data_IF_642428386765
#
_entry.id   IF_642428386765
#
_cell.length_a   1.000
_cell.length_b   1.000
_cell.length_c   1.000
_cell.angle_alpha   90.00
_cell.angle_beta   90.00
_cell.angle_gamma   90.00
#
_symmetry.space_group_name_H-M   'P 1'
#
loop_
_entity.id
_entity.type
_entity.pdbx_description
1 polymer ?
#
# COMPACT_ATOMS: atom_id res chain seq x y z
N UNK A 1 -2.30 4.16 7.35
CA UNK A 1 -2.92 2.45 6.23
C UNK A 1 -3.39 3.19 4.85
N UNK A 2 -2.60 2.69 3.87
CA UNK A 2 -3.24 3.23 2.56
C UNK A 2 -4.37 2.05 2.46
N UNK A 3 -4.59 0.71 2.89
CA UNK A 3 -5.98 -0.11 3.36
C UNK A 3 -6.89 0.49 3.24
N UNK A 4 -8.07 0.37 1.89
CA UNK A 4 -9.15 0.80 2.23
C UNK A 4 -9.71 2.14 1.92
N UNK A 5 -8.20 3.24 1.30
CA UNK A 5 -9.02 4.67 0.47
C UNK A 5 -9.12 5.66 2.03
N UNK A 6 -9.98 5.93 2.55
CA UNK A 6 -10.44 6.43 3.78
C UNK A 6 -10.18 6.86 5.48
N UNK A 7 -8.92 6.35 5.23
CA UNK A 7 -8.45 5.72 6.91
C UNK A 7 -7.03 6.86 7.39
N UNK A 8 -7.39 7.25 8.81
CA UNK A 8 -6.28 8.04 9.66
C UNK A 8 -4.77 7.44 9.12
N UNK A 9 -3.42 7.83 8.73
CA UNK A 9 -2.47 7.21 8.45
C UNK A 9 -2.10 7.20 7.31
N UNK A 10 -2.65 7.27 6.47
CA UNK A 10 -2.53 7.16 4.73
C UNK A 10 -1.34 7.92 4.20
N UNK A 11 -1.32 8.86 4.25
CA UNK A 11 0.16 9.86 4.38
C UNK A 11 1.14 9.86 5.45
N UNK A 12 2.36 10.47 5.12
CA UNK A 12 3.11 10.56 6.22
C UNK A 12 2.96 12.20 7.41
N UNK A 13 2.17 12.70 6.44
CA UNK A 13 1.53 14.30 7.09
C UNK A 13 0.49 13.58 7.95
N UNK A 14 -0.47 13.26 7.73
CA UNK A 14 -1.23 12.74 8.89
C UNK A 14 -0.55 11.62 9.68
N UNK A 15 0.77 10.79 10.05
CA UNK A 15 1.11 10.60 10.86
C UNK A 15 2.05 11.65 11.84
N UNK A 16 2.49 12.76 10.66
CA UNK A 16 2.67 13.93 11.65
C UNK A 16 2.37 14.62 12.89
N UNK A 17 0.35 14.78 12.45
CA UNK A 17 -0.79 15.38 12.41
C UNK A 17 -1.11 14.60 13.81
N UNK A 18 -1.26 13.36 14.00
CA UNK A 18 -1.47 12.80 14.54
C UNK A 18 -0.51 12.83 16.12
N UNK A 19 0.79 12.74 15.66
CA UNK A 19 1.58 12.39 16.64
C UNK A 19 1.44 13.90 17.53
N UNK A 20 1.48 14.66 16.89
CA UNK A 20 1.69 16.37 16.94
C UNK A 20 0.18 16.55 18.14
N UNK A 21 -0.64 15.59 18.29
CA UNK A 21 -1.73 16.02 19.12
C UNK A 21 -1.46 14.94 20.07
N UNK A 22 -0.85 13.87 20.53
CA UNK A 22 -0.36 13.33 21.48
C UNK A 22 0.73 13.60 22.16
N UNK A 23 -0.12 13.92 23.60
CA UNK A 23 0.77 14.75 24.75
C UNK A 23 1.94 14.14 25.50
N UNK A 24 2.26 13.05 25.23
CA UNK A 24 3.28 11.96 25.71
C UNK A 24 4.22 11.80 24.30
N UNK A 25 5.39 12.42 23.85
CA UNK A 25 6.08 11.69 22.11
C UNK A 25 6.74 10.56 22.87
N UNK A 26 7.06 10.36 23.66
CA UNK A 26 8.19 9.03 23.82
C UNK A 26 6.91 7.60 24.07
N UNK A 27 5.91 7.84 24.23
CA UNK A 27 4.80 6.83 24.37
C UNK A 27 4.29 6.12 22.71
N UNK A 28 4.49 7.32 21.88
CA UNK A 28 4.12 7.10 20.74
C UNK A 28 5.69 6.60 19.37
N UNK A 29 4.97 5.95 18.58
CA UNK A 29 5.98 5.37 17.73
C UNK A 29 5.17 5.00 15.83
N UNK A 30 5.65 4.74 14.97
CA UNK A 30 5.50 4.12 13.82
C UNK A 30 6.32 2.73 13.74
N UNK A 31 4.98 2.08 13.21
CA UNK A 31 5.30 0.73 12.72
C UNK A 31 5.18 1.33 11.08
N UNK A 32 6.24 0.84 10.27
CA UNK A 32 6.17 1.29 8.70
C UNK A 32 6.02 -0.11 8.38
N UNK A 33 4.91 -0.55 7.53
CA UNK A 33 4.73 -1.61 6.57
C UNK A 33 4.91 -1.56 5.52
N UNK A 34 5.79 -2.28 4.66
CA UNK A 34 6.01 -2.49 3.82
C UNK A 34 5.39 -2.47 2.32
N UNK A 35 4.00 -3.47 2.80
CA UNK A 35 3.44 -3.48 1.73
C UNK A 35 1.56 -2.52 1.78
N UNK A 36 1.61 -1.83 3.04
CA UNK A 36 0.48 -0.41 3.27
C UNK A 36 1.16 0.73 2.37
N UNK A 37 2.69 1.33 3.26
CA UNK A 37 3.51 1.88 2.48
C UNK A 37 3.47 1.89 0.34
N UNK A 38 3.38 0.63 0.39
CA UNK A 38 3.68 0.55 -1.69
C UNK A 38 2.07 0.50 -2.04
N UNK A 39 1.59 0.00 -0.89
CA UNK A 39 -0.04 0.29 -1.62
C UNK A 39 -0.84 1.61 -1.47
N UNK A 40 -0.22 2.46 -0.48
CA UNK A 40 -0.16 3.57 -0.39
C UNK A 40 0.60 4.91 -1.26
N UNK A 41 1.00 4.25 -2.34
CA UNK A 41 2.23 5.16 -3.27
C UNK A 41 3.41 5.68 -2.51
N UNK A 42 3.79 5.45 -1.74
CA UNK A 42 5.44 5.05 -1.31
C UNK A 42 6.08 3.56 -1.87
N UNK A 43 6.94 4.12 -3.48
CA UNK A 43 7.69 3.42 -4.06
C UNK A 43 8.97 2.86 -3.17
N UNK A 44 9.48 1.70 -3.01
CA UNK A 44 10.32 0.79 -1.70
C UNK A 44 11.37 0.04 -3.12
N UNK A 45 11.16 -0.33 -4.29
CA UNK A 45 11.43 -1.09 -5.35
C UNK A 45 13.20 -1.08 -5.94
N UNK A 46 13.03 0.30 -5.72
CA UNK A 46 14.37 0.58 -6.33
C UNK A 46 15.21 1.53 -5.43
N UNK A 47 16.79 1.15 -5.45
CA UNK A 47 17.49 2.07 -4.31
C UNK A 47 17.13 4.01 -4.27
N UNK A 48 16.98 4.45 -5.38
CA UNK A 48 16.44 5.55 -5.61
C UNK A 48 15.07 6.24 -4.71
N UNK A 49 13.85 5.42 -5.29
CA UNK A 49 12.93 5.27 -4.86
C UNK A 49 12.64 5.10 -3.25
N UNK A 50 13.21 3.75 -2.97
CA UNK A 50 13.48 3.69 -1.08
C UNK A 50 13.80 4.95 -0.65
N UNK A 51 14.97 5.16 -1.11
CA UNK A 51 15.97 6.68 -0.49
C UNK A 51 14.77 7.83 -0.19
N UNK A 52 13.96 8.10 -2.04
CA UNK A 52 13.09 9.43 -1.62
C UNK A 52 12.47 8.97 -0.65
N UNK A 53 11.35 7.95 -0.74
CA UNK A 53 10.48 7.55 0.58
C UNK A 53 10.81 7.93 2.26
N UNK A 54 12.33 7.02 2.47
CA UNK A 54 12.60 7.62 3.67
C UNK A 54 13.05 8.58 4.02
N UNK A 55 13.48 9.37 3.08
CA UNK A 55 14.16 11.02 2.75
C UNK A 55 12.87 11.78 3.38
N UNK A 56 11.31 11.46 2.95
CA UNK A 56 10.96 12.21 3.24
C UNK A 56 9.59 11.99 4.23
N UNK A 57 10.15 10.51 4.73
CA UNK A 57 9.88 9.76 6.19
C UNK A 57 10.25 11.00 7.77
N UNK A 58 11.80 10.80 7.35
CA UNK A 58 12.49 11.31 7.91
C UNK A 58 11.96 13.05 7.88
N UNK A 59 12.23 13.70 6.90
CA UNK A 59 11.80 14.97 7.00
C UNK A 59 10.25 15.45 7.39
N UNK A 60 9.22 14.54 7.24
CA UNK A 60 7.78 14.84 7.58
C UNK A 60 7.82 13.98 9.18
N UNK A 61 7.81 13.28 9.37
CA UNK A 61 7.33 12.36 10.81
C UNK A 61 8.74 12.56 11.90
N UNK A 62 9.63 12.05 11.33
CA UNK A 62 11.34 11.89 11.84
C UNK A 62 11.50 10.80 12.02
N UNK A 63 12.36 9.85 11.60
CA UNK A 63 12.83 8.68 12.08
C UNK A 63 13.38 8.19 13.85
N UNK A 64 13.25 9.19 14.56
CA UNK A 64 13.18 9.13 15.95
C UNK A 64 11.80 8.60 16.12
N UNK A 65 10.70 8.69 15.69
CA UNK A 65 9.38 7.71 15.91
C UNK A 65 8.57 6.49 15.15
N UNK A 66 10.13 5.78 14.44
CA UNK A 66 10.48 5.01 13.55
C UNK A 66 10.76 3.40 14.48
N UNK A 67 9.97 2.97 15.17
CA UNK A 67 10.18 1.93 15.93
C UNK A 67 9.61 0.21 15.74
N UNK A 68 9.01 -0.23 14.48
CA UNK A 68 9.47 -1.50 13.99
C UNK A 68 9.11 -1.51 12.61
N UNK A 69 8.75 -2.29 11.99
CA UNK A 69 8.65 -2.37 10.51
C UNK A 69 7.56 -4.17 10.58
N UNK A 70 6.47 -3.57 9.93
CA UNK A 70 6.02 -4.99 8.96
C UNK A 70 6.72 -5.03 8.06
N UNK A 71 7.28 -6.28 7.06
CA UNK A 71 7.73 -6.66 6.11
C UNK A 71 7.29 -7.01 5.69
N UNK A 72 6.50 -7.43 4.55
CA UNK A 72 5.58 -8.09 4.00
C UNK A 72 5.69 -7.76 2.15
N UNK A 73 5.65 -8.29 1.33
CA UNK A 73 5.37 -8.45 -0.11
C UNK A 73 3.93 -7.63 -0.54
N UNK A 74 3.39 -7.46 -1.62
CA UNK A 74 2.24 -6.68 -1.93
C UNK A 74 1.65 -7.88 -3.36
N UNK A 75 0.39 -8.26 -2.56
CA UNK A 75 -0.24 -9.26 -4.04
C UNK A 75 -0.78 -8.01 -5.04
N UNK A 76 -0.83 -6.72 -4.74
CA UNK A 76 -1.22 -5.87 -5.55
C UNK A 76 -0.85 -4.49 -5.85
N UNK A 77 -1.15 -4.58 -7.06
CA UNK A 77 0.41 -3.24 -8.00
C UNK A 77 -0.20 -1.65 -7.21
N UNK A 78 0.83 -1.46 -7.26
CA UNK A 78 1.79 0.17 -6.62
C UNK A 78 0.43 1.04 -6.70
N UNK A 79 0.61 1.89 -5.59
CA UNK A 79 -0.71 2.44 -5.19
C UNK A 79 -2.20 2.03 -5.36
N UNK A 80 -2.38 1.03 -4.96
CA UNK A 80 -3.73 0.39 -5.09
C UNK A 80 -4.79 0.29 -4.02
N UNK A 81 -4.42 1.12 -3.06
CA UNK A 81 -4.69 1.25 -1.74
C UNK A 81 -5.81 -0.41 -1.68
N UNK A 82 -4.70 -1.77 -1.61
CA UNK A 82 -5.34 -3.13 -1.21
C UNK A 82 -4.31 -3.29 -0.16
N UNK A 83 -4.49 -3.63 0.85
CA UNK A 83 -3.75 -4.56 1.83
C UNK A 83 -4.14 -5.58 1.44
N UNK A 84 -3.04 -6.85 0.45
CA UNK A 84 -2.64 -8.11 0.07
C UNK A 84 -1.77 -8.40 0.40
N UNK A 85 -1.22 -8.89 1.42
CA UNK A 85 0.33 -9.43 1.58
C UNK A 85 0.91 -10.61 0.79
N UNK A 86 1.85 -10.58 0.51
CA UNK A 86 2.35 -11.46 -0.35
C UNK A 86 3.59 -12.56 0.23
N UNK A 87 3.90 -13.39 -0.11
CA UNK A 87 5.05 -13.42 0.42
C UNK A 87 6.76 -12.97 -0.28
N UNK A 88 7.84 -12.87 0.53
CA UNK A 88 8.77 -12.21 0.20
C UNK A 88 9.49 -12.48 -1.22
N UNK A 89 9.43 -11.15 -2.00
CA UNK A 89 10.17 -11.64 -3.39
C UNK A 89 8.76 -12.14 -4.51
N UNK A 90 7.58 -12.61 -4.20
CA UNK A 90 7.06 -12.85 -4.79
C UNK A 90 5.78 -11.96 -5.39
N UNK A 91 5.61 -11.07 -5.00
CA UNK A 91 4.23 -9.84 -5.45
C UNK A 91 5.10 -8.82 -5.87
N UNK A 92 4.31 -7.40 -5.81
CA UNK A 92 4.81 -6.60 -6.78
C UNK A 92 6.11 -5.62 -6.24
N UNK A 93 6.27 -5.51 -4.63
CA UNK A 93 7.73 -5.06 -4.28
C UNK A 93 8.56 -5.74 -5.05
N UNK A 94 8.83 -6.65 -4.99
CA UNK A 94 9.83 -7.96 -5.55
C UNK A 94 10.96 -7.78 -4.39
N UNK A 95 11.73 -8.78 -4.42
CA UNK A 95 13.54 -8.62 -3.90
C UNK A 95 13.93 -7.45 -4.14
N UNK A 96 14.45 -6.75 -4.43
CA UNK A 96 14.88 -6.09 -4.24
C UNK A 96 14.44 -4.68 -3.81
N UNK A 97 13.21 -4.95 -3.33
CA UNK A 97 12.78 -3.60 -2.49
C UNK A 97 13.05 -4.38 -0.94
N UNK A 98 13.20 -5.39 -0.59
CA UNK A 98 13.69 -6.12 0.61
C UNK A 98 14.97 -6.46 0.72
N UNK A 99 16.00 -6.51 -0.32
CA UNK A 99 17.13 -6.18 -0.27
C UNK A 99 17.67 -4.31 0.35
N UNK A 100 16.74 -3.61 0.00
CA UNK A 100 16.76 -2.66 0.08
C UNK A 100 16.60 -2.17 1.71
N UNK A 101 15.19 -3.16 2.17
CA UNK A 101 14.77 -2.96 3.49
C UNK A 101 16.05 -3.51 4.87
N UNK A 102 16.68 -4.53 4.03
CA UNK A 102 17.87 -5.24 5.46
C UNK A 102 19.34 -4.39 5.36
N UNK A 103 19.43 -3.84 4.29
CA UNK A 103 20.74 -3.03 3.98
C UNK A 103 20.72 -1.70 4.66
N UNK A 104 19.64 -1.16 4.74
CA UNK A 104 19.15 0.15 5.55
C UNK A 104 19.80 0.28 6.85
N UNK A 105 20.78 1.33 7.28
CA UNK A 105 21.25 1.56 8.08
C UNK A 105 20.18 2.40 9.41
N UNK A 106 19.04 2.93 8.62
CA UNK A 106 17.60 3.67 9.70
C UNK A 106 16.93 2.53 10.90
N UNK A 107 17.28 1.34 9.80
CA UNK A 107 16.58 0.08 10.38
C UNK A 107 17.14 -0.70 11.46
N UNK A 108 18.68 -0.69 11.43
CA UNK A 108 19.34 -1.21 12.51
C UNK A 108 19.02 -0.77 13.89
N UNK A 109 18.92 -2.78 14.41
CA UNK A 109 18.04 -2.40 15.71
C UNK A 109 16.48 -2.53 16.00
N UNK A 110 15.83 -2.44 14.45
CA UNK A 110 15.09 -1.95 14.80
C UNK A 110 13.93 -3.75 15.01
N UNK A 111 12.97 -3.95 15.25
CA UNK A 111 11.84 -5.25 15.27
C UNK A 111 11.30 -5.40 14.02
N UNK A 112 11.77 -5.77 12.72
CA UNK A 112 11.02 -6.77 11.83
C UNK A 112 9.95 -7.86 12.29
N UNK A 113 9.14 -7.48 11.55
CA UNK A 113 7.83 -8.60 11.49
C UNK A 113 7.45 -9.09 10.30
N UNK A 114 7.12 -10.19 10.17
CA UNK A 114 6.47 -11.01 8.85
C UNK A 114 5.38 -11.03 9.29
N UNK A 115 4.28 -10.75 8.76
CA UNK A 115 2.54 -11.28 8.50
C UNK A 115 2.47 -11.80 6.91
N UNK A 116 2.91 -12.03 6.30
CA UNK A 116 3.03 -13.10 4.95
C UNK A 116 2.41 -14.36 5.01
N UNK A 117 1.51 -14.96 4.24
CA UNK A 117 1.06 -16.06 3.89
C UNK A 117 1.55 -16.90 4.61
N UNK A 118 1.17 -18.28 5.44
CA UNK A 118 1.57 -18.95 6.11
C UNK A 118 0.83 -20.09 5.54
N UNK A 119 -0.31 -19.99 4.46
CA UNK A 119 -1.27 -21.11 3.88
C UNK A 119 -0.08 -22.08 3.03
N UNK A 120 -0.82 -23.26 3.00
CA UNK A 120 0.27 -24.30 2.49
C UNK A 120 -0.55 -24.34 0.48
N UNK A 121 0.33 -24.33 -0.22
CA UNK A 121 -0.34 -24.77 -1.96
C UNK A 121 0.29 -25.71 -2.49
N UNK A 122 -0.38 -26.40 -2.99
CA UNK A 122 0.21 -27.73 -3.94
C UNK A 122 0.72 -26.82 -4.91
N UNK A 123 1.24 -27.90 -5.93
CA UNK A 123 2.14 -27.28 -7.09
C UNK A 123 1.05 -26.65 -8.31
N UNK A 124 -0.22 -26.40 -8.09
CA UNK A 124 -0.83 -25.66 -8.87
C UNK A 124 -1.57 -24.66 -8.32
N UNK A 125 -0.86 -24.26 -7.19
CA UNK A 125 -0.87 -22.97 -6.19
C UNK A 125 -2.32 -23.05 -5.31
N UNK A 126 -3.32 -23.90 -5.46
CA UNK A 126 -4.35 -24.34 -4.87
C UNK A 126 -4.43 -24.23 -3.14
N UNK A 127 -4.68 -23.61 -2.24
CA UNK A 127 -4.73 -24.19 -1.44
C UNK A 127 -5.14 -25.69 -0.58
N UNK A 128 -4.06 -25.90 0.29
CA UNK A 128 -4.12 -27.48 0.84
C UNK A 128 -4.71 -27.17 1.85
N UNK A 129 -6.23 -27.79 1.90
CA UNK A 129 -7.19 -28.02 3.50
C UNK A 129 -6.85 -29.18 3.65
N UNK A 130 -7.51 -29.47 5.18
CA UNK A 130 -7.53 -29.90 5.95
C UNK A 130 -9.51 -30.89 5.93
N UNK A 131 -9.47 -31.99 6.78
CA UNK A 131 -11.03 -32.59 6.69
C UNK A 131 -11.66 -31.72 6.84
N UNK A 132 -11.66 -30.81 7.71
CA UNK A 132 -12.74 -29.95 7.90
C UNK A 132 -12.64 -28.40 6.55
N UNK A 133 -11.69 -28.34 6.04
CA UNK A 133 -11.92 -27.97 4.84
C UNK A 133 -11.00 -26.52 5.10
N UNK A 134 -10.75 -26.61 6.29
CA UNK A 134 -9.73 -25.35 6.45
C UNK A 134 -8.16 -25.69 5.81
N UNK A 135 -7.64 -23.95 5.44
CA UNK A 135 -6.59 -24.10 4.89
C UNK A 135 -5.43 -24.81 5.88
N UNK A 136 -4.51 -25.38 5.23
CA UNK A 136 -3.53 -25.87 6.35
C UNK A 136 -2.39 -24.71 6.20
N UNK A 137 -1.96 -24.64 7.68
CA UNK A 137 -0.72 -23.50 8.05
C UNK A 137 0.85 -24.15 8.21
N UNK A 138 1.86 -23.54 7.60
CA UNK A 138 3.08 -23.88 8.26
C UNK A 138 3.52 -22.74 8.48
N UNK A 139 4.23 -22.66 9.25
CA UNK A 139 5.00 -21.36 10.34
C UNK A 139 6.47 -21.44 9.69
N UNK A 140 7.16 -22.65 9.24
CA UNK A 140 8.21 -22.66 8.50
C UNK A 140 8.18 -21.97 7.27
N UNK A 141 7.43 -21.70 6.51
CA UNK A 141 7.11 -20.52 5.37
C UNK A 141 8.15 -19.13 6.13
N UNK A 142 7.86 -18.55 7.54
CA UNK A 142 8.13 -17.63 7.83
C UNK A 142 9.62 -17.64 8.53
N UNK A 143 9.94 -19.41 8.72
CA UNK A 143 11.42 -19.37 8.95
C UNK A 143 12.57 -19.53 7.43
N UNK A 144 11.97 -19.91 6.20
CA UNK A 144 12.36 -19.56 5.49
C UNK A 144 12.56 -18.04 4.87
N UNK A 145 11.50 -17.37 5.12
CA UNK A 145 11.80 -15.69 4.34
C UNK A 145 12.25 -14.84 5.87
N UNK A 146 12.67 -15.73 7.06
CA UNK A 146 13.36 -14.62 7.76
C UNK A 146 15.42 -15.23 7.20
N UNK A 147 15.40 -16.66 6.75
CA UNK A 147 16.57 -16.93 6.35
C UNK A 147 16.87 -16.44 5.15
N UNK A 148 16.13 -16.07 4.29
CA UNK A 148 15.73 -15.22 2.99
C UNK A 148 16.27 -13.39 2.98
N UNK A 149 15.97 -12.98 3.69
CA UNK A 149 16.35 -11.81 4.42
C UNK A 149 17.52 -11.78 4.71
N UNK A 150 17.71 -12.56 5.65
CA UNK A 150 19.02 -12.55 6.26
C UNK A 150 20.41 -12.41 5.32
N UNK A 151 19.87 -13.65 4.54
CA UNK A 151 20.99 -13.99 3.52
C UNK A 151 21.38 -12.47 2.23
N UNK A 152 20.11 -12.05 2.47
CA UNK A 152 20.24 -10.50 1.33
C UNK A 152 21.22 -9.70 1.77
N UNK A 153 21.87 -9.37 3.80
CA UNK A 153 22.35 -9.01 4.56
C UNK A 153 23.93 -8.65 3.46
N UNK A 154 23.97 -7.75 3.02
CA UNK A 154 25.46 -6.92 2.35
C UNK A 154 26.06 -8.09 1.02
N UNK A 155 24.52 -8.47 0.85
CA UNK A 155 24.48 -9.04 -0.84
C UNK A 155 24.75 -8.64 -1.87
N UNK A 156 25.96 -8.63 -2.89
CA UNK A 156 25.37 -7.94 -4.69
C UNK A 156 24.16 -8.24 -4.90
N UNK A 157 23.58 -7.04 -5.20
CA UNK A 157 22.15 -7.33 -6.10
C UNK A 157 22.57 -7.73 -7.76
N UNK A 158 23.64 -7.71 -7.89
CA UNK A 158 24.24 -8.07 -9.41
C UNK A 158 25.21 -9.52 -9.42
N UNK A 159 24.78 -9.90 -8.47
CA UNK A 159 25.31 -11.62 -7.96
C UNK A 159 24.78 -12.45 -8.35
N UNK A 160 25.27 -13.25 -9.09
CA UNK A 160 24.48 -14.73 -9.96
C UNK A 160 23.57 -15.22 -8.53
N UNK A 161 23.92 -15.34 -7.67
CA UNK A 161 22.96 -15.72 -6.27
C UNK A 161 21.51 -15.01 -6.10
N UNK A 162 21.90 -13.66 -6.52
CA UNK A 162 20.74 -12.75 -5.79
C UNK A 162 19.64 -12.71 -7.16
N UNK A 163 20.19 -12.73 -8.29
CA UNK A 163 19.67 -12.54 -9.40
C UNK A 163 18.62 -13.89 -9.94
N UNK A 164 19.55 -14.91 -9.48
CA UNK A 164 18.89 -16.75 -9.61
C UNK A 164 17.61 -16.66 -8.26
N UNK A 165 17.71 -15.81 -7.17
CA UNK A 165 17.00 -15.90 -5.91
C UNK A 165 15.41 -15.04 -6.51
N UNK A 166 16.38 -14.00 -7.30
CA UNK A 166 15.01 -12.66 -7.73
C UNK A 166 14.31 -13.63 -9.02
N UNK A 167 15.09 -13.96 -10.03
CA UNK A 167 14.03 -15.07 -10.94
C UNK A 167 13.18 -16.26 -10.53
N UNK A 168 13.92 -16.60 -9.43
CA UNK A 168 12.48 -17.82 -8.78
C UNK A 168 11.60 -17.16 -8.34
N UNK A 169 12.01 -16.30 -7.34
CA UNK A 169 10.78 -15.66 -6.67
C UNK A 169 10.17 -15.16 -7.32
N UNK A 170 9.91 -14.52 -8.73
CA UNK A 170 9.59 -13.57 -9.70
C UNK A 170 8.64 -14.06 -9.95
N UNK A 171 9.26 -15.82 -11.15
CA UNK A 171 8.44 -16.49 -11.45
C UNK A 171 7.61 -17.24 -10.68
N UNK A 172 7.51 -17.58 -9.33
CA UNK A 172 6.53 -18.15 -8.68
C UNK A 172 5.38 -17.36 -8.16
N UNK A 173 5.66 -16.22 -8.17
CA UNK A 173 4.47 -15.41 -7.95
C UNK A 173 3.60 -14.57 -9.00
N UNK A 174 4.62 -14.97 -10.13
CA UNK A 174 4.03 -14.49 -11.61
C UNK A 174 2.33 -14.70 -11.69
N UNK A 175 1.58 -16.24 -11.62
CA UNK A 175 0.20 -15.90 -11.80
C UNK A 175 -0.72 -15.06 -11.01
N UNK A 176 -0.47 -15.32 -10.27
CA UNK A 176 -1.01 -14.41 -8.64
C UNK A 176 -0.85 -12.72 -9.32
N UNK A 177 0.55 -12.33 -9.40
CA UNK A 177 0.56 -11.18 -9.54
C UNK A 177 -0.24 -10.61 -11.20
N UNK A 178 0.03 -11.52 -12.05
CA UNK A 178 -0.88 -11.33 -13.19
C UNK A 178 -2.96 -11.38 -13.06
N UNK A 179 -3.16 -12.24 -12.05
CA UNK A 179 -4.58 -12.16 -11.83
C UNK A 179 -4.83 -11.21 -11.40
N UNK A 180 -4.31 -10.51 -9.82
CA UNK A 180 -4.63 -8.97 -9.47
C UNK A 180 -4.25 -7.87 -10.32
N UNK A 181 -3.03 -7.83 -11.53
CA UNK A 181 -2.99 -6.80 -12.26
C UNK A 181 -4.60 -6.66 -13.02
N UNK A 182 -4.96 -7.55 -13.63
CA UNK A 182 -6.32 -7.57 -14.70
C UNK A 182 -7.31 -7.48 -13.58
N UNK A 183 -7.80 -7.93 -12.58
CA UNK A 183 -8.35 -6.86 -11.78
C UNK A 183 -8.56 -5.98 -11.17
N UNK A 184 -7.24 -5.30 -11.20
CA UNK A 184 -6.98 -4.05 -10.77
C UNK A 184 -7.28 -2.79 -12.40
N UNK A 185 -7.05 -3.93 -13.10
CA UNK A 185 -7.41 -2.93 -14.57
C UNK A 185 -8.68 -3.01 -14.73
N UNK A 186 -9.79 -3.69 -14.75
CA UNK A 186 -10.89 -3.79 -14.81
C UNK A 186 -11.55 -3.21 -13.45
N UNK A 187 -11.07 -2.63 -12.68
CA UNK A 187 -11.69 -1.53 -11.18
C UNK A 187 -11.65 -0.76 -11.98
N UNK A 188 -10.47 -0.25 -12.34
CA UNK A 188 -9.94 1.40 -12.93
C UNK A 188 -10.99 1.93 -14.14
N UNK A 189 -11.02 0.57 -14.91
CA UNK A 189 -11.81 1.00 -16.14
C UNK A 189 -13.32 1.24 -15.47
N UNK A 190 -13.55 0.52 -14.48
CA UNK A 190 -15.47 0.75 -14.09
C UNK A 190 -15.26 1.82 -13.33
N UNK A 191 -14.48 2.00 -12.65
CA UNK A 191 -14.55 3.59 -11.47
C UNK A 191 -14.24 4.62 -13.03
N UNK A 192 -13.69 5.05 -13.80
CA UNK A 192 -13.48 6.06 -14.60
C UNK A 192 -14.74 6.11 -15.50
N UNK A 193 -15.90 5.05 -15.62
CA UNK A 193 -16.85 4.47 -16.42
C UNK A 193 -17.93 5.91 -15.83
N UNK A 194 -17.62 5.44 -14.47
CA UNK A 194 -18.47 5.82 -13.48
C UNK A 194 -18.85 7.72 -13.23
N UNK A 195 -16.90 7.83 -13.56
CA UNK A 195 -16.71 9.29 -12.87
C UNK A 195 -17.42 10.12 -14.42
N UNK A 196 -17.08 9.44 -15.75
CA UNK A 196 -17.61 9.55 -16.60
C UNK A 196 -19.37 10.21 -17.20
N UNK A 197 -19.93 9.12 -16.46
CA UNK A 197 -21.55 9.34 -15.95
C UNK A 197 -22.35 10.39 -15.54
N UNK A 198 -21.31 10.83 -14.00
CA UNK A 198 -21.29 11.88 -13.12
C UNK A 198 -21.42 13.10 -13.81
N UNK A 199 -19.92 13.02 -14.41
CA UNK A 199 -19.96 14.42 -15.15
C UNK A 199 -21.19 15.24 -16.00
N UNK A 200 -21.67 14.24 -17.15
CA UNK A 200 -22.66 14.29 -17.86
C UNK A 200 -23.97 15.06 -17.16
N UNK A 201 -24.23 13.77 -15.81
CA UNK A 201 -25.77 14.60 -15.33
C UNK A 201 -25.81 15.97 -14.55
N UNK A 202 -24.61 16.63 -14.14
CA UNK A 202 -24.43 17.80 -13.55
C UNK A 202 -24.44 19.05 -14.92
N UNK A 203 -24.10 18.99 -16.11
CA UNK A 203 -24.31 20.17 -17.18
C UNK A 203 -25.99 20.32 -17.26
N UNK A 204 -26.40 18.84 -17.21
CA UNK A 204 -28.23 19.62 -17.73
C UNK A 204 -29.30 19.88 -16.82
N UNK A 205 -28.90 20.91 -15.77
CA UNK A 205 -29.41 21.38 -14.62
C UNK A 205 -29.57 22.93 -14.68
N UNK A 206 -28.65 22.78 -15.42
CA UNK A 206 -27.88 24.83 -15.31
C UNK A 206 -28.82 25.70 -16.65
N UNK A 207 -29.81 24.85 -17.19
CA UNK A 207 -30.85 25.65 -18.14
C UNK A 207 -32.05 25.98 -18.39
N UNK A 208 -32.33 25.63 -17.49
CA UNK A 208 -34.17 26.16 -17.26
C UNK A 208 -34.19 27.38 -16.06
N UNK A 209 -33.51 28.15 -15.98
CA UNK A 209 -33.94 29.21 -14.84
C UNK A 209 -33.46 30.74 -14.50
N UNK A 210 -33.34 30.74 -16.33
CA UNK A 210 -33.64 32.40 -16.16
C UNK A 210 -34.86 32.55 -17.16
N UNK A 211 -36.40 32.43 -16.95
CA UNK A 211 -36.98 33.06 -17.64
C UNK A 211 -37.93 33.05 -16.36
N UNK A 212 -38.02 33.94 -15.53
CA UNK A 212 -39.44 34.83 -14.93
C UNK A 212 -39.01 35.71 -14.13
N UNK A 213 -38.78 36.58 -14.56
CA UNK A 213 -39.15 37.85 -13.33
C UNK A 213 -38.84 39.07 -13.89
N UNK A 214 -39.74 39.61 -14.45
CA UNK A 214 -40.11 40.94 -15.04
C UNK A 214 -41.17 41.17 -14.63
N UNK A 215 -41.94 42.82 -14.01
CA UNK A 215 -42.94 43.13 -13.99
C UNK A 215 -43.95 42.77 -12.60
N UNK A 216 -42.99 43.48 -11.91
CA UNK A 216 -44.35 44.81 -11.24
C UNK A 216 -44.11 45.67 -10.08
N UNK A 217 -43.44 46.88 -10.35
CA UNK A 217 -43.64 48.02 -9.83
C UNK A 217 -45.21 48.89 -9.70
N UNK A 218 -45.59 48.90 -8.46
CA UNK A 218 -46.80 50.19 -8.55
C UNK A 218 -46.90 50.29 -6.98
N UNK A 219 -47.02 51.19 -6.25
CA UNK A 219 -47.17 52.15 -5.26
C UNK A 219 -48.29 51.73 -4.12
N UNK A 220 -47.82 52.01 -3.01
CA UNK A 220 -48.62 53.26 -2.07
C UNK A 220 -47.96 53.06 -1.19
N UNK A 221 -47.94 54.26 -0.31
CA UNK A 221 -48.32 55.50 0.39
C UNK A 221 -49.03 55.76 1.53
N UNK A 222 -48.51 55.89 2.90
CA UNK A 222 -49.84 56.86 3.51
C UNK A 222 -49.93 56.20 4.44
N UNK A 223 -49.17 56.53 6.03
CA UNK A 223 -49.94 57.45 7.08
C UNK A 223 -49.74 56.16 8.28
N UNK A 224 -49.42 57.06 9.37
CA UNK A 224 -49.65 57.55 10.75
C UNK A 224 -48.54 56.36 11.15
#
# INVERSE_FOLDING_TARGET
MAAGGNVLGSTFEDLRDTIALIDDKDRVGVCFDTCHAFAGGYDLRTPEAFNTTMDDFERIVGVKYLRALHVNDSKAPFSSHRDLHANIGTGFLGLRAFHNIVNEPRFAGLPLVLETPIEVRDADGQLVKDDKGKAQEDKNIWATEIKLLESMVGMDVESEEFLKLEADLARKGKPERDRLWEQNEKKKEKEAAKGAKKGKGKGKKVEDEEESSELSDVESAGGE
#
